data_IF_597817421001
#
_entry.id   IF_597817421001
#
_cell.length_a   1.000
_cell.length_b   1.000
_cell.length_c   1.000
_cell.angle_alpha   90.00
_cell.angle_beta   90.00
_cell.angle_gamma   90.00
#
_symmetry.space_group_name_H-M   'P 1'
#
loop_
_entity.id
_entity.type
_entity.pdbx_description
1 polymer ?
#
# COMPACT_ATOMS: atom_id res chain seq x y z
N UNK A 1 6.73 -5.19 6.87
CA UNK A 1 7.33 -5.94 4.85
C UNK A 1 7.50 -5.08 4.56
N UNK A 2 9.10 -5.69 3.65
CA UNK A 2 9.80 -4.29 2.58
C UNK A 2 9.43 -5.01 1.49
N UNK A 3 8.77 -3.92 0.40
CA UNK A 3 8.58 -4.52 -0.96
C UNK A 3 9.49 -3.68 -2.09
N UNK A 4 10.28 -4.87 -2.38
CA UNK A 4 11.12 -3.99 -4.19
C UNK A 4 9.94 -3.64 -4.82
N UNK A 5 9.63 -2.25 -5.37
CA UNK A 5 8.43 -2.09 -6.19
C UNK A 5 9.29 -2.72 -7.95
N UNK A 6 8.65 -2.70 -8.87
CA UNK A 6 8.70 -3.59 -10.33
C UNK A 6 8.58 -2.14 -10.90
N UNK A 7 7.01 -1.94 -10.51
CA UNK A 7 6.25 -0.85 -11.02
C UNK A 7 5.22 0.12 -10.18
N UNK A 8 4.99 1.38 -10.88
CA UNK A 8 4.23 2.07 -10.19
C UNK A 8 3.50 2.90 -11.12
N UNK A 9 2.11 3.01 -10.91
CA UNK A 9 1.01 3.91 -11.64
C UNK A 9 1.04 5.22 -11.25
N UNK A 10 0.73 6.24 -11.57
CA UNK A 10 0.56 7.59 -11.66
C UNK A 10 -1.11 7.61 -11.40
N UNK A 11 -1.99 7.95 -10.20
CA UNK A 11 -3.31 7.64 -10.37
C UNK A 11 -4.33 9.82 -10.52
N UNK A 12 -4.73 9.64 -10.45
CA UNK A 12 -5.74 10.94 -10.71
C UNK A 12 -5.75 11.48 -9.28
N UNK A 13 -5.55 10.60 -7.79
CA UNK A 13 -5.37 10.86 -6.51
C UNK A 13 -4.43 11.67 -6.34
N UNK A 14 -3.42 10.69 -6.95
CA UNK A 14 -1.98 12.00 -6.58
C UNK A 14 -1.88 13.11 -7.03
N UNK A 15 -2.69 13.29 -8.60
CA UNK A 15 -2.50 14.58 -8.79
C UNK A 15 -3.78 15.47 -7.83
N UNK A 16 -4.64 14.96 -7.40
CA UNK A 16 -5.24 15.95 -6.64
C UNK A 16 -4.56 16.13 -5.01
N UNK A 17 -3.70 15.09 -4.85
CA UNK A 17 -2.85 16.06 -3.37
C UNK A 17 -2.03 16.76 -4.24
N UNK A 18 -1.23 16.73 -5.02
CA UNK A 18 -0.22 17.71 -5.82
C UNK A 18 -1.11 18.99 -5.91
N UNK A 19 -2.04 19.03 -6.57
CA UNK A 19 -2.92 19.95 -6.46
C UNK A 19 -3.21 20.89 -5.51
N UNK A 20 -3.27 20.16 -4.70
CA UNK A 20 -3.73 20.70 -3.24
C UNK A 20 -5.13 21.15 -2.96
N UNK A 21 -5.82 19.90 -3.68
CA UNK A 21 -7.28 19.66 -3.79
C UNK A 21 -7.71 18.60 -2.67
N UNK A 22 -6.65 18.41 -2.03
CA UNK A 22 -6.62 17.53 -1.03
C UNK A 22 -5.51 17.61 -0.08
N UNK A 23 -5.50 17.73 0.94
CA UNK A 23 -4.35 18.36 2.32
C UNK A 23 -3.88 17.59 2.80
N UNK A 24 -3.58 16.40 2.54
CA UNK A 24 -3.04 14.82 3.41
C UNK A 24 -1.73 16.03 4.41
N UNK A 25 -1.24 15.42 5.31
CA UNK A 25 0.37 15.74 6.26
C UNK A 25 1.53 15.64 5.15
N UNK A 26 2.56 17.04 5.23
CA UNK A 26 3.30 16.46 4.30
C UNK A 26 5.00 17.01 5.53
N UNK A 27 5.67 16.16 5.08
CA UNK A 27 6.26 15.76 3.26
C UNK A 27 5.66 14.83 3.08
N UNK A 28 5.08 13.94 2.47
CA UNK A 28 4.49 12.57 1.34
C UNK A 28 5.54 12.30 0.31
N UNK A 29 5.54 11.18 0.68
CA UNK A 29 5.56 10.07 -0.87
C UNK A 29 4.27 9.21 -1.62
N UNK A 30 3.80 10.01 -2.66
CA UNK A 30 2.62 9.80 -3.32
C UNK A 30 2.69 8.49 -3.72
N UNK A 31 1.84 7.78 -4.32
CA UNK A 31 1.77 6.21 -5.10
C UNK A 31 0.89 5.74 -4.10
N UNK A 32 0.06 4.87 -4.84
CA UNK A 32 -0.66 4.27 -4.01
C UNK A 32 -1.09 2.79 -4.91
N UNK A 33 -0.74 2.71 -6.07
CA UNK A 33 -0.88 1.85 -7.44
C UNK A 33 0.50 1.52 -7.44
N UNK A 34 0.75 0.69 -6.98
CA UNK A 34 2.24 -0.48 -7.36
C UNK A 34 1.98 -1.87 -7.14
N UNK A 35 2.91 -3.06 -8.22
CA UNK A 35 3.58 -4.19 -7.92
C UNK A 35 5.19 -4.20 -7.80
N UNK A 36 5.64 -5.54 -7.11
CA UNK A 36 6.93 -5.76 -6.58
C UNK A 36 7.12 -6.96 -6.06
N UNK A 37 7.82 -7.61 -5.54
CA UNK A 37 8.46 -8.14 -5.08
C UNK A 37 8.88 -8.56 -3.43
N UNK A 38 8.10 -9.57 -2.70
CA UNK A 38 8.64 -9.32 -1.31
C UNK A 38 10.03 -9.67 -0.68
N UNK A 39 10.54 -8.25 -0.41
CA UNK A 39 12.06 -8.18 -0.67
C UNK A 39 12.71 -8.62 0.96
N UNK A 40 11.89 -8.11 2.18
CA UNK A 40 12.00 -8.82 3.67
C UNK A 40 11.08 -8.88 4.24
N UNK A 41 10.77 -9.43 5.47
CA UNK A 41 10.05 -9.41 6.30
C UNK A 41 10.13 -9.55 7.49
N UNK A 42 9.39 -8.40 8.30
CA UNK A 42 9.85 -8.11 10.06
C UNK A 42 9.33 -9.22 10.69
N UNK A 43 9.83 -9.16 11.94
CA UNK A 43 9.18 -9.81 12.76
C UNK A 43 8.23 -9.71 13.60
N UNK A 44 7.34 -10.69 14.03
CA UNK A 44 5.81 -10.68 14.42
C UNK A 44 4.79 -10.79 12.88
N UNK A 45 5.31 -11.19 11.66
CA UNK A 45 4.24 -11.22 10.74
C UNK A 45 3.80 -12.12 10.54
N UNK A 46 2.78 -12.90 11.07
CA UNK A 46 1.98 -13.95 10.38
C UNK A 46 1.48 -14.29 9.51
N UNK A 47 0.88 -13.37 8.86
CA UNK A 47 0.42 -13.38 7.39
C UNK A 47 1.01 -12.47 6.45
N UNK A 48 2.42 -13.48 5.96
CA UNK A 48 2.76 -12.92 4.36
C UNK A 48 3.09 -13.93 3.61
N UNK A 49 3.32 -13.16 2.41
CA UNK A 49 3.22 -14.22 1.56
C UNK A 49 5.26 -14.35 1.62
N UNK A 50 5.94 -15.46 0.91
CA UNK A 50 7.03 -15.71 0.89
C UNK A 50 7.85 -14.66 0.58
N UNK A 51 9.63 -14.60 0.78
CA UNK A 51 10.10 -14.01 0.13
C UNK A 51 10.02 -14.15 -1.37
N UNK A 52 10.48 -12.94 -1.97
CA UNK A 52 10.14 -13.11 -4.03
C UNK A 52 9.18 -13.62 -4.50
N UNK A 53 8.16 -13.41 -3.41
CA UNK A 53 6.32 -13.47 -4.07
C UNK A 53 5.93 -12.44 -4.68
N UNK A 54 5.80 -12.81 -5.68
CA UNK A 54 5.24 -11.19 -6.32
C UNK A 54 3.93 -10.37 -5.75
N UNK A 55 3.46 -9.15 -5.33
CA UNK A 55 2.46 -8.68 -4.28
C UNK A 55 1.61 -6.97 -5.08
N UNK A 56 0.85 -7.33 -5.00
CA UNK A 56 0.47 -5.70 -5.42
C UNK A 56 -0.02 -4.63 -3.80
N UNK A 57 0.05 -3.40 -4.07
CA UNK A 57 0.36 -3.07 -2.82
C UNK A 57 -1.55 -2.43 -2.28
N UNK A 58 -2.07 -2.54 -1.31
CA UNK A 58 -3.28 -1.95 -1.00
C UNK A 58 -3.61 -0.85 -0.15
N UNK A 59 -4.21 0.28 -1.31
CA UNK A 59 -4.22 1.57 -0.45
C UNK A 59 -5.39 1.51 0.66
N UNK A 60 -6.22 0.41 0.73
CA UNK A 60 -7.29 0.42 1.96
C UNK A 60 -6.80 -1.01 2.59
N UNK A 61 -6.08 -0.64 3.65
CA UNK A 61 -5.71 -1.70 4.21
C UNK A 61 -6.99 -2.31 4.94
N UNK A 62 -6.67 -4.28 5.14
CA UNK A 62 -7.31 -5.26 5.53
C UNK A 62 -7.01 -5.90 7.19
N UNK A 63 -7.49 -5.63 8.07
CA UNK A 63 -6.83 -5.98 9.13
C UNK A 63 -7.51 -7.38 9.61
N UNK A 64 -8.14 -8.06 8.83
CA UNK A 64 -8.43 -9.20 8.98
C UNK A 64 -9.93 -9.45 9.87
N UNK A 65 -10.42 -8.45 10.14
CA UNK A 65 -11.25 -8.13 11.96
C UNK A 65 -13.19 -8.19 11.26
N UNK A 66 -14.07 -8.81 11.16
CA UNK A 66 -15.52 -8.95 10.58
C UNK A 66 -15.79 -7.38 10.91
N UNK A 67 -15.63 -6.76 11.82
CA UNK A 67 -16.22 -5.51 12.37
C UNK A 67 -15.89 -4.33 11.78
N UNK A 68 -14.83 -4.29 11.55
CA UNK A 68 -14.15 -3.38 10.89
C UNK A 68 -14.27 -3.36 9.42
N UNK A 69 -14.31 -4.48 8.68
CA UNK A 69 -14.53 -4.71 7.56
C UNK A 69 -15.62 -4.73 6.57
N UNK A 70 -16.95 -5.75 7.11
CA UNK A 70 -17.72 -6.43 6.73
C UNK A 70 -19.10 -5.62 7.08
N UNK A 71 -19.23 -4.75 8.29
CA UNK A 71 -20.56 -3.74 8.88
C UNK A 71 -20.63 -2.50 7.99
N UNK A 72 -21.27 -3.17 6.67
CA UNK A 72 -22.15 -2.38 6.18
C UNK A 72 -23.78 -1.53 7.53
#
# INVERSE_FOLDING_TARGET
MLVRLSSAGVCHSDYHVMKGEWNPPLPMVLGHEAAGVVERVGPGVTMSKPLGDHVILNFRPNCGWWEVLYRR
#
